data_IF_691353065954
#
_entry.id   IF_691353065954
#
_cell.length_a   1.000
_cell.length_b   1.000
_cell.length_c   1.000
_cell.angle_alpha   90.00
_cell.angle_beta   90.00
_cell.angle_gamma   90.00
#
_symmetry.space_group_name_H-M   'P 1'
#
loop_
_entity.id
_entity.type
_entity.pdbx_description
1 polymer ?
#
# COMPACT_ATOMS: atom_id res chain seq x y z
N UNK A 1 29.32 -20.02 -28.75
CA UNK A 1 28.64 -20.13 -27.87
C UNK A 1 27.89 -19.41 -27.28
N UNK A 2 26.62 -19.68 -27.13
CA UNK A 2 25.24 -19.04 -26.36
C UNK A 2 25.56 -17.88 -25.29
N UNK A 3 26.36 -17.30 -24.70
CA UNK A 3 27.14 -16.49 -24.09
C UNK A 3 26.98 -15.64 -24.54
N UNK A 4 28.14 -15.76 -25.52
CA UNK A 4 28.52 -14.54 -26.13
C UNK A 4 27.01 -13.62 -27.00
N UNK A 5 26.06 -14.13 -27.32
CA UNK A 5 25.04 -13.73 -27.86
C UNK A 5 23.74 -12.92 -26.76
N UNK A 6 23.77 -13.89 -25.60
CA UNK A 6 23.23 -12.86 -25.22
C UNK A 6 24.12 -12.21 -24.23
N UNK A 7 25.19 -11.95 -23.99
CA UNK A 7 25.99 -10.78 -23.74
C UNK A 7 25.91 -9.62 -24.96
N UNK A 8 25.36 -9.60 -25.98
CA UNK A 8 25.02 -8.81 -27.15
C UNK A 8 23.61 -7.98 -27.00
N UNK A 9 22.64 -8.87 -26.18
CA UNK A 9 21.42 -8.32 -26.31
C UNK A 9 21.32 -7.30 -25.46
N UNK A 10 22.07 -7.68 -24.65
CA UNK A 10 21.79 -6.81 -22.88
C UNK A 10 22.70 -5.60 -23.71
N UNK A 11 23.61 -5.58 -24.10
CA UNK A 11 24.37 -4.36 -24.52
C UNK A 11 23.67 -3.35 -25.09
N UNK A 12 22.72 -4.03 -26.12
CA UNK A 12 21.82 -3.35 -26.90
C UNK A 12 20.72 -2.79 -26.09
N UNK A 13 20.57 -3.03 -24.72
CA UNK A 13 19.63 -2.86 -24.61
C UNK A 13 20.13 -1.68 -23.59
N UNK A 14 21.22 -1.84 -22.95
CA UNK A 14 22.38 -0.64 -22.33
C UNK A 14 22.23 0.65 -22.96
N UNK A 15 22.69 0.37 -24.59
CA UNK A 15 22.91 1.16 -25.28
C UNK A 15 21.61 2.33 -25.41
N UNK A 16 20.45 1.86 -24.84
CA UNK A 16 19.42 2.67 -24.78
C UNK A 16 19.13 2.88 -23.25
N UNK A 17 19.46 2.64 -22.36
CA UNK A 17 18.97 3.02 -21.07
C UNK A 17 19.98 4.20 -20.64
N UNK A 18 19.15 4.90 -19.46
CA UNK A 18 20.19 5.58 -18.99
C UNK A 18 21.30 5.35 -18.30
N UNK A 19 22.58 6.19 -17.99
CA UNK A 19 23.85 5.37 -17.11
C UNK A 19 23.34 6.09 -15.76
N UNK A 20 22.49 6.23 -15.50
CA UNK A 20 21.89 7.55 -14.00
C UNK A 20 21.65 6.00 -12.69
N UNK A 21 22.39 5.03 -12.97
CA UNK A 21 22.19 3.69 -11.54
C UNK A 21 22.58 4.38 -10.40
N UNK A 22 23.37 5.30 -10.20
CA UNK A 22 23.86 5.87 -8.75
C UNK A 22 22.43 6.70 -8.08
N UNK A 23 21.78 6.86 -9.10
CA UNK A 23 20.25 8.07 -8.21
C UNK A 23 19.28 7.08 -8.79
N UNK A 24 19.05 5.74 -9.60
CA UNK A 24 18.02 4.95 -9.85
C UNK A 24 17.87 4.51 -8.47
N UNK A 25 16.17 4.73 -8.28
CA UNK A 25 15.64 3.85 -7.00
C UNK A 25 15.34 2.21 -7.41
N UNK A 26 16.27 1.75 -8.51
CA UNK A 26 16.52 0.74 -8.65
C UNK A 26 17.60 0.10 -8.34
N UNK A 27 18.54 0.59 -7.77
CA UNK A 27 20.11 0.28 -8.02
C UNK A 27 20.44 -0.48 -7.07
N UNK A 28 21.32 -1.72 -7.18
CA UNK A 28 21.07 -3.17 -6.46
C UNK A 28 20.29 -4.08 -6.35
N UNK A 29 18.80 -3.61 -7.19
CA UNK A 29 18.38 -4.60 -7.18
C UNK A 29 17.60 -4.50 -8.76
N UNK A 30 18.23 -4.37 -9.36
CA UNK A 30 17.91 -4.52 -11.53
C UNK A 30 18.72 -5.71 -11.95
N UNK A 31 17.59 -6.37 -12.22
CA UNK A 31 17.99 -7.22 -13.43
C UNK A 31 19.16 -7.29 -14.67
N UNK A 32 18.20 -5.73 -15.20
CA UNK A 32 19.86 -5.64 -16.32
C UNK A 32 21.06 -5.01 -15.30
N UNK A 33 21.28 -4.41 -14.22
CA UNK A 33 22.56 -4.63 -13.61
C UNK A 33 23.24 -5.81 -12.89
N UNK A 34 22.38 -6.65 -12.95
CA UNK A 34 23.17 -8.02 -12.24
C UNK A 34 23.37 -9.02 -13.56
N UNK A 35 22.64 -8.23 -14.85
CA UNK A 35 23.19 -9.05 -15.94
C UNK A 35 24.33 -8.41 -16.46
N UNK A 36 24.55 -7.14 -16.68
CA UNK A 36 25.50 -6.34 -16.89
C UNK A 36 27.20 -6.61 -16.25
N UNK A 37 26.81 -6.98 -14.99
CA UNK A 37 27.73 -7.57 -14.15
C UNK A 37 28.40 -9.14 -14.71
N UNK A 38 27.25 -10.07 -14.14
CA UNK A 38 27.22 -11.15 -14.99
C UNK A 38 28.11 -11.47 -16.34
N UNK A 39 27.87 -11.00 -17.22
CA UNK A 39 28.49 -10.44 -18.50
C UNK A 39 29.81 -10.18 -18.65
N UNK A 40 30.17 -9.31 -17.35
CA UNK A 40 31.30 -7.98 -17.14
C UNK A 40 31.00 -7.14 -18.50
N UNK A 41 29.95 -6.72 -18.77
CA UNK A 41 29.84 -5.42 -19.91
C UNK A 41 30.69 -4.24 -19.28
N UNK A 42 31.35 -3.74 -19.98
CA UNK A 42 32.26 -2.44 -19.22
C UNK A 42 31.97 -1.36 -20.11
N UNK A 43 31.74 -1.65 -21.27
CA UNK A 43 31.84 -0.72 -22.47
C UNK A 43 30.42 -0.94 -23.03
N UNK A 44 30.20 0.44 -23.72
CA UNK A 44 28.82 0.09 -24.52
C UNK A 44 29.30 0.63 -25.83
N UNK A 45 29.49 -0.44 -26.71
CA UNK A 45 30.07 -0.79 -27.75
C UNK A 45 29.14 -0.18 -28.72
N UNK A 46 27.55 0.41 -28.90
CA UNK A 46 26.68 1.13 -29.43
C UNK A 46 26.31 2.68 -28.89
N UNK A 47 26.38 3.08 -30.17
CA UNK A 47 25.70 4.74 -29.87
C UNK A 47 24.22 4.28 -29.72
N UNK A 48 23.51 4.26 -28.78
CA UNK A 48 21.81 4.11 -28.39
C UNK A 48 21.61 4.64 -29.65
N UNK A 49 20.57 4.92 -30.50
CA UNK A 49 20.08 5.75 -31.46
C UNK A 49 18.71 7.19 -30.53
N UNK A 50 18.58 8.01 -30.86
CA UNK A 50 18.36 9.41 -30.34
C UNK A 50 17.37 9.13 -30.40
N UNK A 51 16.54 8.17 -29.05
CA UNK A 51 15.39 8.20 -28.78
C UNK A 51 14.66 9.39 -28.63
N UNK A 52 13.37 9.48 -28.70
CA UNK A 52 12.47 10.90 -28.30
C UNK A 52 12.41 10.59 -27.03
N UNK A 53 12.21 11.47 -26.39
CA UNK A 53 12.48 11.41 -24.82
C UNK A 53 11.18 11.03 -24.30
N UNK A 54 10.81 9.82 -23.41
CA UNK A 54 10.22 9.34 -23.21
C UNK A 54 9.37 9.76 -21.81
N UNK A 55 7.86 9.66 -21.44
CA UNK A 55 7.29 10.05 -20.62
C UNK A 55 7.32 9.41 -19.34
N UNK A 56 7.78 10.44 -18.64
CA UNK A 56 8.04 10.54 -17.30
C UNK A 56 6.30 11.19 -16.68
N UNK A 57 6.39 10.73 -15.55
CA UNK A 57 4.89 11.06 -15.26
C UNK A 57 4.98 9.83 -13.37
N UNK A 58 4.76 11.07 -12.73
CA UNK A 58 4.89 10.96 -11.05
C UNK A 58 2.89 10.88 -10.65
N UNK A 59 2.40 9.66 -10.12
CA UNK A 59 1.19 9.65 -9.75
C UNK A 59 1.57 9.68 -8.09
N UNK A 60 0.06 9.65 -7.76
CA UNK A 60 0.39 9.57 -6.03
C UNK A 60 0.92 8.15 -5.60
N UNK A 61 1.01 6.89 -6.18
CA UNK A 61 1.16 5.90 -6.12
C UNK A 61 2.57 4.84 -6.97
N UNK A 62 3.20 5.69 -8.06
CA UNK A 62 3.78 5.21 -9.23
C UNK A 62 4.34 6.40 -9.74
N UNK A 63 5.62 5.96 -9.55
CA UNK A 63 6.52 6.69 -10.75
C UNK A 63 6.61 6.21 -12.10
N UNK A 64 6.49 6.20 -13.21
CA UNK A 64 6.81 6.02 -14.30
C UNK A 64 8.05 6.75 -14.95
N UNK A 65 8.74 6.11 -15.70
CA UNK A 65 9.77 7.05 -16.08
C UNK A 65 10.08 5.76 -17.62
N UNK A 66 9.67 5.94 -18.93
CA UNK A 66 9.66 5.31 -19.86
C UNK A 66 11.05 5.30 -20.60
N UNK A 67 12.17 6.15 -19.89
CA UNK A 67 13.85 5.74 -21.03
C UNK A 67 14.39 4.89 -19.81
N UNK A 68 13.77 4.52 -18.74
CA UNK A 68 14.33 3.23 -18.22
C UNK A 68 13.88 1.77 -18.57
N UNK A 69 12.66 1.82 -19.69
CA UNK A 69 12.19 0.34 -19.97
C UNK A 69 12.93 -0.14 -20.95
N UNK A 70 12.97 -1.37 -20.74
CA UNK A 70 13.73 -2.29 -21.50
C UNK A 70 11.97 -3.20 -22.23
N UNK A 71 11.10 -2.74 -22.35
CA UNK A 71 9.80 -3.36 -23.31
C UNK A 71 10.15 -4.68 -23.34
N UNK A 72 9.97 -5.40 -21.73
CA UNK A 72 9.83 -6.80 -21.17
C UNK A 72 8.46 -7.22 -21.33
N UNK A 73 7.74 -5.81 -21.07
CA UNK A 73 6.19 -6.39 -21.08
C UNK A 73 5.30 -7.55 -19.70
N UNK A 74 6.37 -7.50 -18.93
CA UNK A 74 6.14 -7.99 -17.40
C UNK A 74 4.99 -7.12 -17.31
N UNK A 75 5.16 -5.53 -17.26
CA UNK A 75 3.97 -5.29 -16.61
C UNK A 75 2.17 -4.66 -17.35
N UNK A 76 2.60 -5.22 -18.52
CA UNK A 76 1.18 -4.90 -19.09
C UNK A 76 0.62 -6.43 -19.10
N UNK A 77 1.65 -7.78 -18.86
CA UNK A 77 1.11 -9.22 -18.65
C UNK A 77 0.19 -8.80 -17.36
N UNK A 78 0.86 -8.37 -16.64
CA UNK A 78 0.17 -8.34 -14.45
C UNK A 78 -0.96 -7.91 -14.90
N UNK A 79 -0.75 -6.74 -15.81
CA UNK A 79 -1.84 -5.77 -15.44
C UNK A 79 -3.43 -6.21 -16.17
N UNK A 80 -3.03 -6.86 -17.29
CA UNK A 80 -4.01 -7.48 -18.26
C UNK A 80 -4.72 -8.65 -18.21
N UNK A 81 -3.02 -9.86 -17.12
CA UNK A 81 -3.91 -11.56 -17.32
C UNK A 81 -4.20 -11.51 -15.69
N UNK A 82 -3.37 -11.02 -15.12
CA UNK A 82 -3.27 -11.46 -13.63
C UNK A 82 -4.13 -10.38 -13.12
N UNK A 83 -4.23 -9.09 -12.93
CA UNK A 83 -5.21 -7.62 -12.28
C UNK A 83 -6.21 -7.58 -12.89
N UNK A 84 -6.50 -8.11 -14.25
CA UNK A 84 -7.75 -7.86 -15.12
C UNK A 84 -8.09 -6.63 -15.47
N UNK A 85 -6.96 -5.53 -14.83
CA UNK A 85 -7.32 -4.08 -15.10
C UNK A 85 -7.30 -3.39 -16.51
N UNK A 86 -6.52 -3.59 -17.10
CA UNK A 86 -5.99 -3.37 -18.65
C UNK A 86 -5.67 -1.91 -18.94
N UNK A 87 -5.22 -1.76 -17.54
CA UNK A 87 -4.92 -0.20 -17.81
C UNK A 87 -3.06 0.12 -18.79
N UNK A 88 -2.58 -0.86 -18.89
CA UNK A 88 -1.29 -0.91 -19.57
C UNK A 88 -1.39 -1.49 -20.47
N UNK A 89 -0.97 -0.93 -21.67
CA UNK A 89 -0.32 -1.51 -22.74
C UNK A 89 0.72 -1.02 -23.58
N UNK A 90 1.20 -2.39 -25.04
CA UNK A 90 2.16 -1.57 -26.07
C UNK A 90 1.52 -0.38 -27.12
N UNK A 91 1.87 0.48 -26.62
CA UNK A 91 1.62 1.84 -27.42
C UNK A 91 2.58 2.09 -28.70
N UNK A 92 2.21 2.56 -29.76
CA UNK A 92 2.71 3.16 -30.83
C UNK A 92 3.77 1.87 -31.57
N UNK A 93 4.87 1.87 -32.86
CA UNK A 93 5.23 0.93 -33.14
C UNK A 93 6.44 0.89 -33.52
N UNK A 94 7.85 0.02 -33.91
CA UNK A 94 8.97 -0.02 -34.19
C UNK A 94 9.90 1.04 -32.61
N UNK A 95 10.74 1.66 -32.69
CA UNK A 95 11.64 2.40 -32.07
C UNK A 95 10.93 3.43 -31.19
N UNK A 96 9.61 3.71 -31.76
CA UNK A 96 8.50 4.76 -30.51
C UNK A 96 7.54 3.97 -30.00
N UNK A 97 8.21 2.83 -29.62
CA UNK A 97 6.96 1.17 -28.94
C UNK A 97 7.26 1.77 -27.95
N UNK A 98 6.12 1.59 -26.81
CA UNK A 98 5.79 2.31 -25.28
C UNK A 98 5.40 2.11 -24.41
N UNK A 99 5.41 1.44 -23.34
CA UNK A 99 4.16 0.96 -22.41
C UNK A 99 3.19 1.93 -21.74
N UNK A 100 2.06 2.16 -21.62
CA UNK A 100 1.46 3.00 -21.55
C UNK A 100 -0.25 2.95 -21.58
N UNK A 101 -1.07 3.57 -20.66
CA UNK A 101 -2.43 4.01 -20.92
C UNK A 101 -2.84 3.70 -22.33
N UNK A 102 -3.66 3.52 -22.71
CA UNK A 102 -4.44 3.65 -24.15
C UNK A 102 -4.61 5.43 -24.72
N UNK A 103 -4.34 5.51 -26.12
CA UNK A 103 -3.70 7.00 -26.43
C UNK A 103 -2.85 7.52 -25.56
N UNK A 104 -1.65 6.90 -25.04
CA UNK A 104 -0.51 7.69 -23.93
C UNK A 104 -1.54 8.79 -23.08
N UNK A 105 -2.43 8.47 -22.69
CA UNK A 105 -3.19 8.91 -21.19
C UNK A 105 -2.42 9.04 -20.13
N UNK A 106 -2.41 10.20 -19.38
CA UNK A 106 -2.13 9.95 -18.14
C UNK A 106 -2.72 9.10 -17.55
N UNK A 107 -1.46 7.65 -16.05
CA UNK A 107 -2.49 6.93 -15.59
C UNK A 107 -3.20 7.14 -14.77
N UNK A 108 -2.93 8.04 -14.12
CA UNK A 108 -4.47 9.07 -14.01
C UNK A 108 -5.96 8.93 -14.44
N UNK A 109 -6.02 9.27 -15.20
CA UNK A 109 -7.18 9.51 -16.43
C UNK A 109 -7.13 7.83 -17.05
N UNK A 110 -6.44 6.93 -16.43
CA UNK A 110 -6.82 5.54 -17.31
C UNK A 110 -7.63 4.64 -15.73
N UNK A 111 -7.81 3.38 -16.46
CA UNK A 111 -8.60 2.53 -15.48
C UNK A 111 -7.60 2.32 -14.61
N UNK A 112 -6.68 2.95 -14.10
CA UNK A 112 -5.49 2.71 -13.65
C UNK A 112 -5.91 2.39 -11.61
N UNK A 113 -6.16 1.19 -11.36
CA UNK A 113 -5.80 1.02 -9.48
C UNK A 113 -5.29 0.87 -8.83
N UNK A 114 -4.21 1.39 -9.14
CA UNK A 114 -2.83 1.84 -8.36
C UNK A 114 -2.27 0.78 -7.78
N UNK A 115 -2.71 -0.18 -8.09
CA UNK A 115 -2.62 -1.71 -6.84
C UNK A 115 -0.70 -1.96 -6.59
N UNK A 116 0.00 -0.98 -7.78
CA UNK A 116 1.32 -1.58 -8.11
C UNK A 116 2.23 -2.78 -8.23
N UNK A 117 1.26 -4.02 -8.65
CA UNK A 117 1.98 -5.18 -9.36
C UNK A 117 2.63 -5.02 -11.00
N UNK A 118 2.72 -3.89 -11.02
CA UNK A 118 3.29 -3.46 -12.57
C UNK A 118 4.85 -3.03 -11.89
N UNK A 119 4.60 -2.33 -11.01
CA UNK A 119 6.01 -2.03 -10.10
C UNK A 119 7.01 -3.23 -9.24
N UNK A 120 5.97 -3.98 -8.69
CA UNK A 120 6.69 -5.74 -8.93
C UNK A 120 7.50 -6.38 -9.57
N UNK A 121 6.46 -6.20 -10.59
CA UNK A 121 7.17 -7.01 -11.76
C UNK A 121 8.30 -6.63 -12.52
N UNK A 122 8.50 -5.01 -12.12
CA UNK A 122 9.22 -4.19 -13.29
C UNK A 122 10.78 -4.82 -12.94
N UNK A 123 11.68 -5.51 -14.07
CA UNK A 123 13.28 -5.74 -13.81
C UNK A 123 14.13 -4.52 -13.43
N UNK A 124 13.66 -3.32 -14.22
CA UNK A 124 14.34 -2.06 -14.00
C UNK A 124 13.73 -0.91 -13.48
N UNK A 125 14.02 0.19 -13.39
CA UNK A 125 13.88 1.45 -12.81
C UNK A 125 12.99 2.24 -13.50
N UNK A 126 12.01 1.28 -14.53
CA UNK A 126 10.88 2.11 -15.42
C UNK A 126 9.65 2.12 -14.46
N UNK A 127 8.95 1.38 -14.01
CA UNK A 127 8.32 1.78 -12.34
C UNK A 127 8.69 1.37 -11.58
N UNK A 128 8.55 2.25 -10.77
CA UNK A 128 8.87 2.46 -9.31
C UNK A 128 7.72 2.84 -8.27
N UNK A 129 7.92 2.76 -6.93
CA UNK A 129 6.88 3.50 -5.95
C UNK A 129 6.83 5.04 -5.99
N UNK A 130 6.51 5.47 -5.59
CA UNK A 130 6.44 7.19 -5.10
C UNK A 130 7.15 6.94 -4.10
N UNK A 131 8.63 7.38 -3.50
CA UNK A 131 8.91 7.72 -2.78
C UNK A 131 8.82 8.71 -1.64
N UNK A 132 8.37 8.37 -0.47
CA UNK A 132 8.11 9.28 0.36
C UNK A 132 8.77 9.70 1.63
N UNK A 133 9.87 8.73 1.62
CA UNK A 133 11.20 8.65 2.36
C UNK A 133 11.92 9.90 3.13
N UNK A 134 12.10 10.53 2.38
CA UNK A 134 12.26 11.79 2.28
C UNK A 134 12.06 12.90 3.00
N UNK A 135 10.64 12.81 2.78
CA UNK A 135 9.45 13.71 3.22
C UNK A 135 9.41 13.05 4.51
N UNK A 136 9.35 12.10 4.78
CA UNK A 136 9.41 11.39 6.22
C UNK A 136 10.53 11.91 7.55
N UNK A 137 11.38 12.03 6.72
CA UNK A 137 13.07 12.22 7.23
C UNK A 137 12.63 13.69 7.87
N UNK A 138 12.20 14.57 6.99
CA UNK A 138 12.17 16.06 7.19
C UNK A 138 11.09 16.14 8.42
N UNK A 139 10.24 15.39 8.40
CA UNK A 139 8.95 15.65 9.52
C UNK A 139 9.43 14.97 10.66
N UNK A 140 10.27 13.83 10.58
CA UNK A 140 11.18 13.11 12.12
C UNK A 140 12.26 14.41 12.31
N UNK A 141 12.47 14.85 12.02
CA UNK A 141 13.65 15.61 12.28
C UNK A 141 12.92 17.36 12.56
N UNK A 142 11.78 17.48 12.06
CA UNK A 142 11.21 18.73 13.17
C UNK A 142 10.33 18.61 14.19
N UNK A 143 11.24 19.56 14.99
CA UNK A 143 10.58 19.31 16.39
C UNK A 143 9.55 20.16 16.88
N UNK A 144 8.66 20.71 15.46
CA UNK A 144 7.43 21.07 16.07
C UNK A 144 6.56 20.61 15.62
N UNK A 145 6.79 19.03 15.19
CA UNK A 145 6.05 18.07 14.65
C UNK A 145 5.89 16.88 16.03
N UNK A 146 4.76 16.01 16.08
CA UNK A 146 4.85 14.68 16.66
C UNK A 146 4.42 13.66 15.27
N UNK A 147 5.16 12.86 15.47
CA UNK A 147 5.29 12.23 14.25
C UNK A 147 4.73 10.76 14.84
N UNK A 148 3.63 9.88 14.61
CA UNK A 148 2.88 8.78 14.79
C UNK A 148 2.97 7.53 13.56
N UNK A 149 3.20 6.73 14.06
CA UNK A 149 2.75 5.80 12.70
C UNK A 149 2.10 4.73 13.19
N UNK A 150 1.14 4.43 12.04
CA UNK A 150 0.56 2.76 12.16
C UNK A 150 1.17 1.60 11.19
N UNK A 151 1.24 0.51 11.61
CA UNK A 151 1.86 -0.42 11.17
C UNK A 151 0.74 -1.99 10.72
N UNK A 152 0.60 -1.99 9.59
CA UNK A 152 -0.28 -3.34 8.97
C UNK A 152 0.37 -4.36 9.26
N UNK A 153 -0.74 -5.70 9.97
CA UNK A 153 0.03 -7.09 9.92
C UNK A 153 0.79 -7.82 8.93
N UNK A 154 0.82 -7.40 7.72
CA UNK A 154 1.38 -8.14 7.04
C UNK A 154 2.70 -7.21 7.09
N UNK A 155 3.14 -5.99 7.19
CA UNK A 155 4.39 -5.59 7.81
C UNK A 155 5.30 -6.51 8.66
N UNK A 156 4.99 -6.86 9.87
CA UNK A 156 5.65 -7.47 10.31
C UNK A 156 6.26 -9.23 9.88
N UNK A 157 5.16 -10.12 9.17
CA UNK A 157 5.67 -11.10 8.82
C UNK A 157 6.77 -11.11 7.17
N UNK A 158 7.04 -9.73 6.76
CA UNK A 158 7.37 -9.73 5.50
C UNK A 158 9.09 -8.65 5.61
N UNK A 159 8.49 -8.15 6.62
CA UNK A 159 10.25 -7.08 6.79
C UNK A 159 11.19 -7.50 7.11
N UNK A 160 11.11 -9.16 7.63
CA UNK A 160 12.23 -9.65 8.21
C UNK A 160 13.04 -10.37 7.34
N UNK A 161 12.29 -10.34 5.58
CA UNK A 161 12.99 -10.75 4.60
C UNK A 161 14.01 -10.47 4.03
N UNK A 162 13.69 -8.79 3.84
CA UNK A 162 14.56 -7.64 3.72
C UNK A 162 16.27 -7.67 4.64
N UNK A 163 16.25 -8.58 5.62
CA UNK A 163 17.31 -8.47 6.87
C UNK A 163 17.94 -9.63 6.24
N UNK A 164 17.74 -10.50 5.63
CA UNK A 164 18.03 -12.06 5.75
C UNK A 164 17.52 -12.98 6.59
N UNK A 165 16.30 -12.50 6.63
CA UNK A 165 15.61 -13.64 7.70
C UNK A 165 14.58 -14.59 6.92
N UNK A 166 14.34 -15.81 7.40
CA UNK A 166 13.58 -17.14 6.28
C UNK A 166 11.54 -16.42 6.41
N UNK A 167 11.47 -16.33 4.86
CA UNK A 167 10.51 -15.81 4.57
C UNK A 167 9.02 -16.18 5.80
N UNK A 168 8.44 -15.41 5.98
CA UNK A 168 7.19 -14.97 7.19
C UNK A 168 7.66 -15.11 8.53
N UNK A 169 9.02 -15.08 8.87
CA UNK A 169 9.40 -15.05 9.91
C UNK A 169 8.61 -13.49 10.51
N UNK A 170 7.92 -13.81 12.11
CA UNK A 170 7.64 -12.59 12.41
C UNK A 170 8.06 -11.75 13.67
N UNK A 171 8.31 -10.18 13.21
CA UNK A 171 9.64 -9.55 13.71
C UNK A 171 8.73 -8.22 14.25
N UNK A 172 8.06 -8.31 14.98
CA UNK A 172 6.15 -7.24 15.41
C UNK A 172 7.72 -6.39 16.29
N UNK A 173 8.58 -6.80 17.48
CA UNK A 173 9.21 -6.15 18.28
C UNK A 173 10.34 -5.81 18.38
N UNK A 174 11.25 -6.35 17.72
CA UNK A 174 12.41 -5.56 16.31
C UNK A 174 11.97 -4.46 15.32
N UNK A 175 10.60 -4.33 14.64
CA UNK A 175 9.99 -3.33 13.88
C UNK A 175 9.84 -2.12 14.56
N UNK A 176 8.89 -2.79 15.67
CA UNK A 176 8.28 -1.54 16.80
C UNK A 176 9.81 -0.95 17.64
N UNK A 177 10.64 -1.39 17.58
CA UNK A 177 11.91 -0.96 18.42
C UNK A 177 12.73 0.08 17.23
N UNK A 178 13.08 -0.23 15.75
CA UNK A 178 13.68 0.07 14.30
C UNK A 178 12.71 1.26 14.10
N UNK A 179 11.55 1.32 14.34
CA UNK A 179 10.76 2.76 14.25
C UNK A 179 10.37 3.50 15.17
N UNK A 180 11.01 3.27 16.69
CA UNK A 180 11.58 4.22 17.44
C UNK A 180 12.60 5.00 17.22
N UNK A 181 13.58 4.00 17.00
CA UNK A 181 15.26 4.20 16.69
C UNK A 181 14.96 5.38 15.08
N UNK A 182 14.38 5.11 14.28
CA UNK A 182 13.61 6.17 13.66
C UNK A 182 13.60 7.35 13.80
N UNK A 183 12.77 7.90 14.87
CA UNK A 183 12.26 8.97 15.70
C UNK A 183 11.14 8.79 15.70
N UNK A 184 10.41 7.97 15.25
CA UNK A 184 8.51 8.27 15.46
C UNK A 184 8.60 8.38 16.85
N UNK A 185 7.61 9.34 17.65
CA UNK A 185 7.36 10.01 18.87
C UNK A 185 6.40 8.53 19.03
N UNK A 186 5.43 7.88 18.25
CA UNK A 186 4.68 6.72 18.76
C UNK A 186 4.44 5.55 17.69
N UNK A 187 4.19 4.77 17.93
CA UNK A 187 4.18 3.12 16.79
C UNK A 187 2.94 2.69 17.48
N UNK A 188 1.99 2.62 16.93
CA UNK A 188 0.83 1.83 16.94
C UNK A 188 0.91 0.34 15.92
N UNK A 189 -0.68 -0.78 16.58
CA UNK A 189 -0.66 -1.11 15.38
C UNK A 189 -2.15 -1.00 14.43
N UNK A 190 -2.42 -1.04 13.19
CA UNK A 190 -3.32 -1.17 12.52
C UNK A 190 -4.53 -2.03 12.71
N UNK A 191 -4.02 -3.18 13.55
CA UNK A 191 -5.29 -4.20 14.44
C UNK A 191 -6.23 -3.46 15.01
N UNK A 192 -5.84 -2.55 16.28
CA UNK A 192 -6.93 -1.60 16.37
C UNK A 192 -8.04 -1.18 15.28
N UNK A 193 -7.44 -0.56 14.49
CA UNK A 193 -8.27 -0.18 13.56
C UNK A 193 -9.26 -0.55 12.84
N UNK A 194 -8.56 -1.85 12.42
CA UNK A 194 -9.42 -3.09 12.07
C UNK A 194 -10.46 -3.96 12.63
N UNK A 195 -10.45 -3.32 14.13
CA UNK A 195 -11.79 -3.66 14.96
C UNK A 195 -12.96 -2.31 15.14
N UNK A 196 -12.31 -1.48 14.59
CA UNK A 196 -13.27 -0.42 14.75
C UNK A 196 -14.21 -0.75 13.01
N UNK A 197 -13.12 -1.26 12.46
CA UNK A 197 -13.46 -0.85 10.74
C UNK A 197 -14.62 -2.53 11.22
N UNK A 198 -14.28 -3.16 11.65
CA UNK A 198 -15.53 -4.44 12.04
C UNK A 198 -16.43 -4.25 12.80
N UNK A 199 -16.57 -3.39 13.32
CA UNK A 199 -17.44 -2.74 14.47
C UNK A 199 -18.47 -2.05 13.59
N UNK A 200 -18.13 -0.91 12.67
CA UNK A 200 -18.88 -0.19 11.92
C UNK A 200 -19.11 -0.90 10.35
N UNK A 201 -19.23 -2.04 9.68
CA UNK A 201 -19.39 -2.52 8.76
C UNK A 201 -20.09 -3.74 9.24
N UNK A 202 -19.86 -4.09 10.85
CA UNK A 202 -21.31 -5.13 11.04
C UNK A 202 -22.35 -4.47 11.57
N UNK A 203 -22.18 -3.34 11.99
CA UNK A 203 -23.62 -2.21 12.47
C UNK A 203 -24.08 -1.91 11.25
N UNK A 204 -23.21 -1.32 9.67
CA UNK A 204 -23.97 -1.30 8.41
C UNK A 204 -24.86 -2.43 8.09
N UNK A 205 -24.15 -4.01 8.14
CA UNK A 205 -24.70 -5.20 7.39
C UNK A 205 -26.02 -4.83 8.24
N UNK A 206 -26.17 -5.32 10.07
CA UNK A 206 -27.17 -5.23 10.50
C UNK A 206 -27.99 -4.21 10.25
N UNK A 207 -28.04 -3.13 9.95
CA UNK A 207 -29.00 -1.87 9.70
C UNK A 207 -29.62 -2.08 7.56
N UNK A 208 -28.83 -2.65 7.41
CA UNK A 208 -29.18 -2.84 5.80
C UNK A 208 -29.44 -4.42 5.61
N UNK A 209 -29.63 -5.09 6.68
CA UNK A 209 -30.54 -6.28 6.69
C UNK A 209 -31.58 -6.44 7.29
N UNK A 210 -31.88 -5.64 8.15
CA UNK A 210 -32.81 -5.47 9.19
C UNK A 210 -34.01 -4.54 7.72
N UNK A 211 -33.68 -4.09 7.40
CA UNK A 211 -34.36 -2.56 6.56
C UNK A 211 -34.81 -3.84 4.42
N UNK A 212 -34.13 -4.80 4.55
CA UNK A 212 -34.12 -5.46 3.49
C UNK A 212 -35.36 -6.46 3.85
N UNK A 213 -35.14 -7.12 4.96
CA UNK A 213 -36.36 -7.95 5.67
C UNK A 213 -38.01 -7.27 5.76
N UNK A 214 -37.43 -6.39 6.08
CA UNK A 214 -38.88 -5.39 6.34
C UNK A 214 -39.53 -4.70 4.83
N UNK A 215 -38.93 -4.97 3.71
CA UNK A 215 -39.51 -4.81 2.45
C UNK A 215 -38.44 -3.42 1.65
N UNK A 216 -38.14 -3.04 2.62
CA UNK A 216 -37.24 -1.98 1.63
C UNK A 216 -36.24 -1.88 0.61
N UNK A 217 -37.36 -1.54 -0.34
CA UNK A 217 -36.68 -1.85 -1.78
C UNK A 217 -35.31 -1.01 -2.12
N UNK A 218 -34.81 0.29 -1.29
CA UNK A 218 -34.07 0.98 -1.68
C UNK A 218 -33.15 0.35 -1.36
N UNK A 219 -32.45 -0.74 -0.72
CA UNK A 219 -31.71 -1.92 -0.10
C UNK A 219 -30.77 -2.69 -1.04
N UNK A 220 -30.30 -2.43 -1.32
CA UNK A 220 -29.20 -3.35 -2.28
C UNK A 220 -28.56 -4.74 -1.58
N UNK A 221 -28.39 -5.47 -2.17
CA UNK A 221 -27.28 -6.69 -1.56
C UNK A 221 -26.93 -6.97 -2.71
N UNK A 222 -25.68 -7.70 -2.98
CA UNK A 222 -25.02 -8.13 -1.53
C UNK A 222 -24.26 -6.59 -1.34
N UNK A 223 -23.45 -6.86 0.12
CA UNK A 223 -22.90 -5.83 0.98
C UNK A 223 -21.77 -6.37 0.41
N UNK A 224 -20.72 -5.12 -0.27
CA UNK A 224 -19.15 -5.52 -0.15
C UNK A 224 -18.05 -4.23 0.73
N UNK A 225 -17.35 -5.57 1.24
CA UNK A 225 -16.35 -4.89 1.74
C UNK A 225 -15.48 -3.74 1.16
N UNK A 226 -15.00 -2.60 1.87
CA UNK A 226 -14.42 -1.04 0.98
C UNK A 226 -13.12 -0.73 1.62
N UNK A 227 -12.63 -2.08 2.36
CA UNK A 227 -10.81 -2.13 3.19
C UNK A 227 -9.78 -2.03 2.17
N UNK A 228 -9.86 -2.34 0.63
CA UNK A 228 -9.06 -2.20 -0.35
C UNK A 228 -9.03 -1.07 -1.18
N UNK A 229 -7.96 0.00 -1.57
CA UNK A 229 -8.53 1.13 -2.19
C UNK A 229 -8.10 0.86 -3.88
N UNK A 230 -7.63 -0.28 -4.28
CA UNK A 230 -7.41 -0.88 -5.63
C UNK A 230 -8.63 -1.38 -5.70
N UNK A 231 -9.26 -1.90 -5.36
CA UNK A 231 -11.06 -2.67 -5.53
C UNK A 231 -12.02 -1.82 -5.49
N UNK A 232 -11.95 -0.66 -4.36
CA UNK A 232 -12.79 0.42 -4.37
C UNK A 232 -12.81 1.45 -5.97
N UNK A 233 -11.06 1.57 -6.35
CA UNK A 233 -10.93 2.52 -7.47
C UNK A 233 -11.66 1.18 -8.90
N UNK A 234 -11.46 0.05 -8.78
CA UNK A 234 -11.52 -0.57 -9.88
C UNK A 234 -13.58 -0.50 -9.88
N UNK A 235 -13.88 -0.53 -8.75
CA UNK A 235 -15.34 -0.86 -8.74
C UNK A 235 -15.78 0.51 -9.00
N UNK A 236 -15.41 1.70 -8.92
CA UNK A 236 -15.80 3.08 -9.15
C UNK A 236 -15.55 3.14 -10.92
N UNK A 237 -14.45 2.26 -11.51
CA UNK A 237 -14.63 2.74 -13.01
C UNK A 237 -15.56 2.04 -13.61
N UNK A 238 -15.75 0.90 -13.02
CA UNK A 238 -16.09 -0.24 -13.49
C UNK A 238 -17.87 -0.57 -13.41
N UNK A 239 -18.18 -0.60 -12.31
CA UNK A 239 -19.65 -0.70 -11.55
C UNK A 239 -20.01 1.16 -11.22
N UNK A 240 -19.73 2.35 -11.92
CA UNK A 240 -20.17 3.24 -11.65
C UNK A 240 -22.01 3.46 -11.14
N UNK A 241 -22.60 2.42 -11.78
CA UNK A 241 -24.21 2.61 -11.41
C UNK A 241 -24.46 1.35 -9.63
N UNK A 242 -23.15 1.13 -9.55
CA UNK A 242 -23.70 0.38 -8.22
C UNK A 242 -22.96 0.78 -6.49
N UNK A 243 -22.44 1.92 -7.18
CA UNK A 243 -21.83 1.96 -5.72
C UNK A 243 -22.03 2.73 -4.05
N UNK A 244 -23.77 1.99 -4.23
CA UNK A 244 -24.59 1.94 -2.96
C UNK A 244 -24.02 0.83 -2.81
N UNK A 245 -23.17 -0.36 -3.18
CA UNK A 245 -23.73 -1.79 -3.30
C UNK A 245 -22.10 -1.91 -1.95
N UNK A 246 -20.57 -1.31 -2.20
CA UNK A 246 -20.05 -1.22 -1.65
C UNK A 246 -20.32 -0.88 0.28
N UNK A 247 -19.39 -1.23 1.24
CA UNK A 247 -19.95 -0.77 2.77
C UNK A 247 -19.29 0.78 2.71
N UNK A 248 -20.00 1.81 3.21
CA UNK A 248 -19.81 3.24 3.76
C UNK A 248 -18.73 3.39 4.76
N UNK A 249 -18.11 2.36 5.38
CA UNK A 249 -17.11 1.94 6.49
C UNK A 249 -15.85 2.43 5.39
N UNK A 250 -14.58 3.24 6.32
CA UNK A 250 -13.27 3.60 5.82
C UNK A 250 -12.56 1.97 6.37
N UNK A 251 -11.42 2.43 5.52
CA UNK A 251 -10.70 1.52 5.66
C UNK A 251 -9.95 1.25 7.08
N UNK A 252 -9.31 0.43 7.62
CA UNK A 252 -8.04 0.08 8.99
C UNK A 252 -7.61 1.32 9.19
N UNK A 253 -6.95 1.65 7.46
CA UNK A 253 -5.84 3.06 7.81
C UNK A 253 -6.36 3.88 8.23
N UNK A 254 -7.71 4.43 7.46
CA UNK A 254 -8.52 5.90 7.37
C UNK A 254 -8.97 5.92 8.57
N UNK A 255 -9.76 4.70 9.31
CA UNK A 255 -10.19 4.39 10.62
C UNK A 255 -9.08 5.21 12.02
N UNK A 256 -7.80 4.80 11.69
CA UNK A 256 -6.98 4.86 12.77
C UNK A 256 -6.69 6.56 12.55
N UNK A 257 -6.60 7.13 11.07
CA UNK A 257 -5.93 8.02 11.24
C UNK A 257 -7.37 9.38 11.62
N UNK A 258 -8.17 8.89 11.19
CA UNK A 258 -9.28 9.66 11.66
C UNK A 258 -9.23 9.67 13.55
N UNK A 259 -9.41 8.93 13.90
CA UNK A 259 -9.24 8.98 15.19
C UNK A 259 -8.09 9.34 15.96
N UNK A 260 -6.99 9.10 14.88
CA UNK A 260 -5.73 9.81 15.45
C UNK A 260 -5.46 10.77 16.09
N UNK A 261 -6.28 11.50 14.46
CA UNK A 261 -6.53 13.03 14.17
C UNK A 261 -7.44 13.77 15.21
N UNK A 262 -8.14 13.28 15.59
CA UNK A 262 -9.75 13.65 16.77
C UNK A 262 -9.43 13.60 18.06
N UNK A 263 -10.13 11.97 18.34
CA UNK A 263 -9.89 11.94 19.66
C UNK A 263 -8.90 11.48 20.43
N UNK A 264 -7.82 11.27 19.54
CA UNK A 264 -6.39 10.79 20.51
C UNK A 264 -5.83 11.90 20.45
N UNK A 265 -5.91 12.67 19.43
CA UNK A 265 -4.89 14.26 19.42
C UNK A 265 -5.60 15.47 20.90
N UNK A 266 -6.76 15.34 20.53
CA UNK A 266 -7.58 16.20 22.00
C UNK A 266 -7.36 15.56 23.05
N UNK A 267 -7.06 14.47 23.36
CA UNK A 267 -6.93 13.53 24.40
C UNK A 267 -5.16 14.20 25.06
N UNK A 268 -4.28 14.13 23.83
CA UNK A 268 -3.02 14.25 24.05
C UNK A 268 -2.72 15.81 23.95
N UNK A 269 -3.67 16.71 24.07
CA UNK A 269 -3.52 17.92 23.84
C UNK A 269 -2.48 18.58 22.93
N UNK A 270 -2.22 17.50 21.64
CA UNK A 270 -1.98 18.03 20.24
C UNK A 270 -3.01 18.85 19.67
N UNK A 271 -2.41 19.83 18.85
CA UNK A 271 -2.92 20.37 17.30
C UNK A 271 -3.18 19.32 16.23
N UNK A 272 -4.37 19.50 15.61
CA UNK A 272 -3.86 18.12 14.52
C UNK A 272 -2.93 18.56 13.33
N UNK A 273 -2.54 19.85 13.65
CA UNK A 273 -1.60 20.65 12.16
C UNK A 273 -0.51 20.43 12.51
N UNK A 274 -0.15 19.65 14.29
CA UNK A 274 1.05 19.34 14.40
C UNK A 274 1.49 17.94 14.37
N UNK A 275 0.28 17.22 14.20
CA UNK A 275 0.14 16.04 14.26
C UNK A 275 0.71 15.32 12.89
N UNK A 276 1.36 14.59 12.59
CA UNK A 276 1.70 13.80 11.25
C UNK A 276 1.42 12.44 11.63
N UNK A 277 0.51 11.74 10.63
CA UNK A 277 -0.11 10.77 11.03
C UNK A 277 0.45 9.58 9.46
N UNK A 278 1.44 8.86 9.74
CA UNK A 278 2.35 7.79 9.14
C UNK A 278 1.32 6.52 8.59
N UNK A 279 1.49 5.90 7.69
CA UNK A 279 0.88 4.65 7.65
C UNK A 279 2.22 3.45 6.82
N UNK A 280 2.15 2.41 7.82
CA UNK A 280 3.66 1.31 7.05
C UNK A 280 2.53 0.68 6.01
N UNK A 281 2.29 -0.01 4.86
CA UNK A 281 1.02 -0.90 4.33
C UNK A 281 2.44 -1.61 3.23
N UNK A 282 1.66 -2.92 2.77
CA UNK A 282 2.10 -3.40 1.95
C UNK A 282 1.55 -3.18 0.56
N UNK A 283 0.77 -2.38 0.24
CA UNK A 283 0.26 -1.91 -0.61
C UNK A 283 0.40 -0.56 -1.51
N UNK A 284 0.29 -0.37 -2.78
CA UNK A 284 0.93 1.12 -3.17
C UNK A 284 -0.73 1.81 -3.29
N UNK A 285 -1.78 1.20 -3.73
CA UNK A 285 -3.11 1.49 -3.52
C UNK A 285 -2.90 2.37 -2.22
N UNK A 286 -2.47 2.09 -0.97
CA UNK A 286 -2.38 2.76 0.30
C UNK A 286 -1.99 3.99 0.30
N UNK A 287 -1.13 4.28 -0.81
CA UNK A 287 -0.53 5.86 -1.18
C UNK A 287 -1.54 6.50 -1.70
N UNK A 288 -2.29 6.06 -2.45
CA UNK A 288 -3.35 6.71 -3.39
C UNK A 288 -4.73 7.03 -2.64
N UNK A 289 -4.96 5.98 -1.62
CA UNK A 289 -5.83 6.15 -0.68
C UNK A 289 -5.93 7.52 -0.09
N UNK A 290 -4.64 7.74 0.61
CA UNK A 290 -3.94 8.94 1.42
C UNK A 290 -4.52 10.62 0.52
N UNK A 291 -4.45 10.41 -0.31
CA UNK A 291 -4.35 11.24 -1.20
C UNK A 291 -6.11 11.77 -1.74
N UNK A 292 -6.95 10.94 -1.79
CA UNK A 292 -8.42 10.42 -1.86
C UNK A 292 -8.97 12.25 -0.94
N UNK A 293 -10.13 12.69 -1.23
CA UNK A 293 -10.24 14.14 -0.92
C UNK A 293 -11.58 13.64 -0.15
N UNK A 294 -12.58 12.23 -0.15
CA UNK A 294 -13.05 11.99 1.44
C UNK A 294 -12.20 11.53 2.63
N UNK A 295 -11.10 11.39 2.36
CA UNK A 295 -10.09 11.19 3.67
C UNK A 295 -9.76 12.66 4.47
N UNK A 296 -10.11 13.73 3.66
CA UNK A 296 -9.25 15.11 4.30
C UNK A 296 -10.98 15.57 5.08
N UNK A 297 -10.43 16.15 6.57
CA UNK A 297 -10.74 16.98 7.29
C UNK A 297 -10.42 18.75 7.39
N UNK A 298 -11.27 19.60 6.63
CA UNK A 298 -10.72 20.95 6.38
C UNK A 298 -9.52 21.19 5.66
N UNK A 299 -9.81 20.61 4.53
CA UNK A 299 -8.32 19.97 3.73
C UNK A 299 -7.28 19.73 4.07
N UNK A 300 -7.18 18.79 5.58
CA UNK A 300 -6.14 18.33 6.08
C UNK A 300 -5.91 16.78 6.18
N UNK A 301 -5.24 16.21 5.67
CA UNK A 301 -5.54 14.45 5.28
C UNK A 301 -5.47 14.12 6.67
N UNK A 302 -6.18 13.04 6.73
CA UNK A 302 -6.64 11.92 7.93
C UNK A 302 -5.20 10.73 7.96
N UNK A 303 -4.50 10.53 7.38
CA UNK A 303 -3.32 9.45 7.21
C UNK A 303 -2.37 10.77 6.20
N UNK A 304 -1.17 11.81 6.91
CA UNK A 304 -0.38 12.46 5.74
C UNK A 304 -0.03 11.75 4.68
N UNK A 305 0.75 10.49 4.95
CA UNK A 305 1.17 9.75 3.73
C UNK A 305 1.23 8.20 4.11
N UNK A 306 1.36 7.14 3.51
CA UNK A 306 1.94 5.72 3.69
C UNK A 306 3.33 5.79 3.07
N UNK A 307 4.06 5.46 3.85
CA UNK A 307 5.31 3.97 3.00
C UNK A 307 5.31 2.67 2.74
N UNK A 308 5.54 2.07 2.15
CA UNK A 308 5.34 0.48 1.63
C UNK A 308 6.79 -0.44 2.44
N UNK A 309 6.56 -1.36 2.81
CA UNK A 309 7.58 -1.99 3.75
C UNK A 309 9.14 -2.15 3.29
N UNK A 310 9.14 -2.22 1.72
CA UNK A 310 10.44 -1.69 1.27
C UNK A 310 11.24 -0.35 1.68
N UNK A 311 9.86 0.41 1.62
CA UNK A 311 10.86 1.62 1.98
C UNK A 311 10.89 2.12 3.42
N UNK A 312 10.18 1.43 4.68
CA UNK A 312 10.51 0.92 5.70
C UNK A 312 12.23 0.40 5.58
N UNK A 313 12.26 -0.89 5.01
CA UNK A 313 13.71 -1.66 5.00
C UNK A 313 14.87 -0.17 4.69
N UNK A 314 14.56 0.65 3.28
CA UNK A 314 15.24 0.96 3.03
C UNK A 314 15.89 2.24 4.43
N UNK A 315 14.84 3.03 4.88
CA UNK A 315 15.00 3.61 5.90
C UNK A 315 15.93 3.42 6.78
N UNK A 316 15.71 2.12 7.65
CA UNK A 316 16.17 1.35 8.65
C UNK A 316 17.70 1.24 8.59
N UNK A 317 17.92 0.75 6.97
CA UNK A 317 19.35 0.38 6.32
C UNK A 317 20.22 2.14 6.57
N UNK A 318 19.54 3.22 5.69
CA UNK A 318 20.00 4.09 6.38
C UNK A 318 20.36 5.00 7.05
N UNK A 319 19.42 4.59 8.14
CA UNK A 319 19.38 4.40 9.62
C UNK A 319 20.61 3.83 10.08
N UNK A 320 21.21 3.15 9.28
CA UNK A 320 22.34 2.42 9.83
C UNK A 320 21.82 1.35 10.91
N UNK A 321 20.50 0.76 11.00
CA UNK A 321 20.32 0.14 12.41
C UNK A 321 20.06 -1.06 12.46
N UNK A 322 20.84 -2.05 13.23
CA UNK A 322 21.37 -3.18 13.00
C UNK A 322 20.20 -3.59 13.88
N UNK A 323 19.11 -4.34 12.44
CA UNK A 323 17.65 -4.50 12.74
C UNK A 323 17.87 -5.91 13.28
N UNK A 324 18.80 -6.58 12.63
CA UNK A 324 18.61 -8.11 13.16
C UNK A 324 19.24 -8.85 15.19
N UNK A 325 19.34 -7.47 15.27
CA UNK A 325 20.39 -7.24 16.79
C UNK A 325 19.25 -6.91 17.34
N UNK A 326 18.08 -5.98 17.11
CA UNK A 326 17.36 -5.21 18.08
C UNK A 326 16.73 -6.35 19.08
N UNK A 327 16.47 -5.80 20.34
CA UNK A 327 15.35 -6.86 21.03
C UNK A 327 13.98 -6.45 20.76
N UNK A 328 13.35 -7.05 21.25
CA UNK A 328 11.65 -6.89 20.79
C UNK A 328 11.04 -5.59 21.84
N UNK A 329 10.47 -4.59 21.18
CA UNK A 329 9.30 -3.36 21.92
C UNK A 329 8.26 -3.99 21.99
N UNK A 330 7.04 -3.44 22.68
CA UNK A 330 5.64 -3.45 22.36
C UNK A 330 5.42 -2.32 21.83
N UNK A 331 3.79 -2.01 20.88
CA UNK A 331 3.44 -1.08 20.24
C UNK A 331 3.26 -0.49 21.84
N UNK A 332 2.63 1.13 21.05
CA UNK A 332 2.33 1.92 21.99
C UNK A 332 0.30 1.55 21.96
N UNK A 333 -0.47 1.90 23.45
CA UNK A 333 -1.98 1.41 23.44
C UNK A 333 -2.70 2.80 23.83
N UNK A 334 -2.56 3.94 23.45
CA UNK A 334 -3.08 5.04 23.90
C UNK A 334 -4.76 4.92 23.70
N UNK A 335 -5.39 3.85 22.94
CA UNK A 335 -6.94 3.76 22.52
C UNK A 335 -7.24 2.28 22.92
N UNK A 336 -6.37 1.70 23.81
CA UNK A 336 -6.66 0.17 24.25
C UNK A 336 -6.13 -0.68 23.00
N UNK A 337 -6.12 -2.03 23.48
CA UNK A 337 -5.62 -3.07 22.69
C UNK A 337 -6.58 -3.69 21.86
N UNK A 338 -6.20 -4.16 20.38
CA UNK A 338 -6.60 -4.80 19.62
C UNK A 338 -7.15 -6.30 20.08
N UNK A 339 -8.34 -6.73 19.72
CA UNK A 339 -8.76 -7.90 19.48
C UNK A 339 -8.59 -9.03 18.99
N UNK A 340 -9.26 -10.14 19.07
CA UNK A 340 -8.58 -11.42 18.23
C UNK A 340 -9.27 -11.30 16.70
N UNK A 341 -10.39 -10.51 16.73
CA UNK A 341 -11.35 -10.18 15.45
C UNK A 341 -9.87 -9.14 14.35
N UNK A 342 -9.64 -8.32 14.94
CA UNK A 342 -8.73 -7.93 14.29
C UNK A 342 -7.66 -8.67 13.56
N UNK A 343 -7.02 -9.23 13.94
CA UNK A 343 -6.12 -10.80 13.87
C UNK A 343 -6.89 -11.63 12.46
N UNK A 344 -7.91 -11.92 12.90
CA UNK A 344 -8.94 -12.38 11.52
C UNK A 344 -8.89 -11.90 10.56
N UNK A 345 -9.23 -10.17 10.77
CA UNK A 345 -9.42 -9.71 9.72
C UNK A 345 -8.39 -9.26 7.92
N UNK A 346 -6.71 -10.06 9.04
CA UNK A 346 -5.71 -10.31 7.94
C UNK A 346 -6.08 -11.49 7.29
N UNK A 347 -6.67 -12.30 7.35
CA UNK A 347 -6.78 -14.02 6.67
C UNK A 347 -7.81 -13.59 5.26
N UNK A 348 -7.46 -14.56 4.63
CA UNK A 348 -8.63 -14.94 3.17
C UNK A 348 -9.93 -14.79 3.68
N UNK A 349 -11.11 -13.49 3.10
CA UNK A 349 -12.73 -13.60 3.80
C UNK A 349 -12.68 -13.37 5.18
N UNK A 350 -11.27 -12.39 5.95
CA UNK A 350 -11.09 -12.34 7.10
C UNK A 350 -12.01 -11.56 7.49
N UNK A 351 -12.53 -10.07 7.01
CA UNK A 351 -13.77 -9.32 7.35
C UNK A 351 -14.54 -9.56 7.43
N UNK A 352 -14.70 -10.42 6.19
CA UNK A 352 -16.42 -10.85 6.33
C UNK A 352 -16.70 -11.48 7.78
N UNK A 353 -15.74 -12.43 8.04
CA UNK A 353 -15.78 -13.62 8.79
C UNK A 353 -16.09 -12.81 10.17
N UNK A 354 -14.84 -11.95 10.64
CA UNK A 354 -15.32 -11.43 11.70
C UNK A 354 -16.54 -10.22 11.29
N UNK A 355 -16.87 -9.78 10.78
CA UNK A 355 -17.90 -8.61 10.80
C UNK A 355 -19.80 -9.66 11.36
N UNK A 356 -19.16 -11.19 10.56
CA UNK A 356 -20.19 -12.40 10.90
C UNK A 356 -20.61 -12.66 12.08
N UNK A 357 -19.49 -12.91 12.70
CA UNK A 357 -19.13 -13.09 14.41
C UNK A 357 -19.35 -12.11 15.22
N UNK A 358 -19.25 -10.75 15.16
CA UNK A 358 -19.78 -9.94 15.64
C UNK A 358 -20.94 -9.56 15.36
N UNK A 359 -21.81 -9.87 14.83
CA UNK A 359 -23.11 -9.33 14.01
C UNK A 359 -23.67 -10.91 14.63
N UNK A 360 -23.33 -11.78 14.71
CA UNK A 360 -24.03 -13.24 15.42
C UNK A 360 -24.43 -12.44 17.12
N UNK A 361 -23.06 -12.53 17.54
CA UNK A 361 -22.84 -12.25 19.36
C UNK A 361 -23.86 -10.76 19.65
N UNK A 362 -24.03 -9.83 18.34
CA UNK A 362 -24.71 -8.65 18.85
C UNK A 362 -26.07 -9.16 18.47
N UNK A 363 -26.73 -10.01 17.79
CA UNK A 363 -27.55 -10.79 17.51
C UNK A 363 -28.49 -11.76 18.80
N UNK A 364 -27.42 -12.43 19.41
CA UNK A 364 -27.98 -13.21 20.20
C UNK A 364 -28.14 -12.55 21.82
N UNK A 365 -27.05 -11.53 21.94
CA UNK A 365 -27.75 -10.30 23.12
C UNK A 365 -28.86 -10.09 23.27
N UNK A 366 -29.56 -9.89 22.44
CA UNK A 366 -31.05 -9.50 22.91
C UNK A 366 -32.05 -10.98 23.07
N UNK A 367 -31.41 -12.23 22.56
CA UNK A 367 -31.80 -13.59 22.86
C UNK A 367 -31.78 -13.91 24.16
N UNK A 368 -30.29 -14.05 24.83
CA UNK A 368 -29.66 -14.54 25.69
C UNK A 368 -30.08 -13.74 27.28
N UNK A 369 -29.97 -12.52 26.91
CA UNK A 369 -30.71 -11.91 28.71
C UNK A 369 -32.18 -12.43 28.94
N UNK A 370 -33.28 -12.55 28.79
CA UNK A 370 -34.41 -12.91 28.76
C UNK A 370 -34.13 -14.54 29.83
N UNK A 371 -33.09 -15.02 29.58
CA UNK A 371 -33.24 -16.50 29.52
C UNK A 371 -31.74 -16.38 30.95
N UNK A 372 -31.05 -15.54 31.25
CA UNK A 372 -30.30 -15.39 32.20
C UNK A 372 -31.05 -14.37 33.92
N UNK A 373 -32.14 -14.11 33.22
CA UNK A 373 -33.27 -13.73 34.85
C UNK A 373 -34.25 -14.55 35.28
N UNK A 374 -34.65 -15.86 34.23
CA UNK A 374 -35.24 -16.81 34.83
C UNK A 374 -34.92 -18.02 35.78
N UNK A 375 -32.98 -17.62 35.97
CA UNK A 375 -32.84 -18.89 36.96
C UNK A 375 -32.06 -18.44 37.91
N UNK A 376 -32.58 -17.37 38.67
CA UNK A 376 -32.34 -17.21 39.98
C UNK A 376 -33.60 -17.08 41.11
#
# INVERSE_FOLDING_TARGET
>A
STSRGLGDVYKRQLSDHPNDCLTCPKCGNCELQTLALRFNIRRMPYNGGELSPRKREVTSSIVRNMDKCIFCRRCESVCNEVQTVGALGAIRRGFNTTIAPAFDKMMSDSECTYCGQCVAVCPVGALTERDHTNRLLLDLENPDKVVIVQTAPAVRAALGEEFGLPAGTLVTGKMVYALRELGFDYVFDTDFAADLTIMEEGAEILNRLTRYMNGDKSVRLPILTSCCPAWVNFFEHHFPDMLDIPSTARSPQQMFGSIAKTFWAEKMGIPREKLVVVSIMPCLAKKYECDRNEFKTDGSPDVDYSISTRELARLIRRANVGFTLLTDKEFDHPMGASTGAGVIFGTTGGVMEAALRSVYELSLIHISEPTRRRGI
#
